data_IF_620871479412
#
_entry.id   IF_620871479412
#
_cell.length_a   1.000
_cell.length_b   1.000
_cell.length_c   1.000
_cell.angle_alpha   90.00
_cell.angle_beta   90.00
_cell.angle_gamma   90.00
#
_symmetry.space_group_name_H-M   'P 1'
#
loop_
_entity.id
_entity.type
_entity.pdbx_description
1 polymer ?
#
# COMPACT_ATOMS: atom_id res chain seq x y z
N UNK A 1 -23.71 -70.83 -43.15
CA UNK A 1 -23.35 -69.36 -43.30
C UNK A 1 -23.69 -68.41 -42.15
N UNK A 2 -22.44 -67.52 -41.56
CA UNK A 2 -22.08 -66.88 -40.54
C UNK A 2 -22.98 -65.84 -40.41
N UNK A 3 -24.12 -65.32 -39.78
CA UNK A 3 -24.07 -63.69 -39.85
C UNK A 3 -23.19 -63.11 -38.39
N UNK A 4 -22.43 -62.24 -38.86
CA UNK A 4 -21.79 -61.65 -37.41
C UNK A 4 -22.46 -60.37 -37.63
N UNK A 5 -22.75 -59.46 -36.33
CA UNK A 5 -22.72 -58.28 -36.42
C UNK A 5 -20.97 -57.26 -36.19
N UNK A 6 -21.33 -56.21 -36.70
CA UNK A 6 -22.04 -55.34 -36.77
C UNK A 6 -21.31 -53.81 -36.02
N UNK A 7 -20.45 -53.08 -36.32
CA UNK A 7 -19.73 -52.27 -35.53
C UNK A 7 -19.63 -50.89 -36.70
N UNK A 8 -20.40 -49.47 -36.46
CA UNK A 8 -20.30 -48.78 -36.97
C UNK A 8 -18.84 -48.02 -36.75
N UNK A 9 -17.67 -47.46 -37.00
CA UNK A 9 -17.16 -46.54 -36.03
C UNK A 9 -17.30 -45.65 -36.71
N UNK A 10 -18.26 -44.42 -35.75
CA UNK A 10 -18.23 -43.15 -35.66
C UNK A 10 -16.87 -42.52 -35.31
N UNK A 11 -16.37 -41.60 -36.84
CA UNK A 11 -15.52 -40.60 -36.22
C UNK A 11 -15.33 -39.82 -35.73
N UNK A 12 -15.66 -39.30 -34.55
CA UNK A 12 -15.99 -37.72 -34.19
C UNK A 12 -15.08 -36.78 -34.30
N UNK A 13 -15.02 -35.91 -35.42
CA UNK A 13 -13.94 -34.81 -35.25
C UNK A 13 -13.94 -34.08 -33.81
N UNK A 14 -12.94 -34.41 -33.02
CA UNK A 14 -11.68 -33.72 -32.27
C UNK A 14 -11.98 -32.48 -32.43
N UNK A 15 -13.06 -31.16 -33.07
CA UNK A 15 -13.13 -29.99 -32.52
C UNK A 15 -12.14 -29.33 -31.78
N UNK A 16 -11.18 -29.53 -31.04
CA UNK A 16 -9.75 -28.71 -31.01
C UNK A 16 -10.03 -27.10 -31.44
N UNK A 17 -10.88 -26.49 -30.87
CA UNK A 17 -11.44 -25.11 -30.64
C UNK A 17 -9.91 -25.03 -30.50
N UNK A 18 -8.91 -24.05 -31.24
CA UNK A 18 -7.92 -23.08 -30.39
C UNK A 18 -8.71 -22.15 -29.76
N UNK A 19 -8.84 -22.29 -28.07
CA UNK A 19 -8.88 -21.27 -27.66
C UNK A 19 -7.75 -19.80 -28.14
N UNK A 20 -8.17 -18.91 -28.73
CA UNK A 20 -7.36 -17.59 -28.87
C UNK A 20 -7.35 -17.05 -28.15
N UNK A 21 -6.09 -16.97 -26.86
CA UNK A 21 -5.87 -16.96 -25.65
C UNK A 21 -6.17 -15.24 -25.90
N UNK A 22 -6.84 -14.90 -25.47
CA UNK A 22 -6.81 -13.42 -25.47
C UNK A 22 -5.82 -12.82 -24.56
N UNK A 23 -4.97 -12.37 -25.43
CA UNK A 23 -3.84 -11.74 -24.85
C UNK A 23 -4.10 -10.80 -23.31
N UNK A 24 -3.49 -11.09 -22.12
CA UNK A 24 -4.20 -11.08 -21.28
C UNK A 24 -3.90 -9.21 -21.04
N UNK A 25 -5.13 -8.62 -21.23
CA UNK A 25 -4.72 -7.12 -22.12
C UNK A 25 -3.90 -5.86 -20.72
N UNK A 26 -3.10 -5.61 -21.50
CA UNK A 26 -1.75 -4.56 -20.96
C UNK A 26 -2.89 -3.37 -20.27
N UNK A 27 -2.94 -3.36 -18.91
CA UNK A 27 -3.42 -2.20 -18.64
C UNK A 27 -2.54 -1.01 -18.13
N UNK A 28 -2.46 0.13 -19.08
CA UNK A 28 -1.52 1.32 -19.32
C UNK A 28 0.07 0.78 -19.27
N UNK A 29 -0.20 -0.62 -20.22
CA UNK A 29 1.14 -0.98 -20.63
C UNK A 29 1.49 -1.92 -19.75
N UNK A 30 1.49 -2.47 -18.35
CA UNK A 30 1.02 -3.35 -17.49
C UNK A 30 0.67 -4.44 -17.58
N UNK A 31 0.97 -5.72 -17.10
CA UNK A 31 0.19 -6.87 -17.31
C UNK A 31 -0.49 -7.13 -15.39
N UNK A 32 -1.55 -7.72 -15.82
CA UNK A 32 -2.02 -7.83 -14.85
C UNK A 32 -1.08 -8.63 -13.74
N UNK A 33 -1.88 -8.83 -12.25
CA UNK A 33 -0.45 -9.45 -11.17
C UNK A 33 -1.48 -11.10 -10.85
N UNK A 34 -0.26 -11.93 -11.15
CA UNK A 34 -0.21 -13.44 -10.78
C UNK A 34 -1.33 -13.72 -9.49
N UNK A 35 -2.38 -13.67 -9.18
CA UNK A 35 -2.79 -13.78 -8.38
C UNK A 35 -2.45 -14.67 -7.06
N UNK A 36 -2.28 -15.99 -7.36
CA UNK A 36 -1.45 -16.86 -7.34
C UNK A 36 -0.04 -17.08 -6.29
N UNK A 37 1.05 -16.29 -6.60
CA UNK A 37 1.55 -15.40 -6.12
C UNK A 37 1.39 -14.85 -4.80
N UNK A 38 0.31 -14.72 -4.35
CA UNK A 38 -0.13 -13.92 -2.78
C UNK A 38 -0.85 -14.72 -2.01
N UNK A 39 -0.54 -16.11 -1.75
CA UNK A 39 -2.12 -17.01 -1.08
C UNK A 39 -2.11 -16.87 0.64
N UNK A 40 -3.13 -16.52 0.70
CA UNK A 40 -3.10 -16.35 2.06
C UNK A 40 -2.31 -14.85 2.47
N UNK A 41 -2.86 -14.10 1.91
CA UNK A 41 -2.50 -12.39 1.67
C UNK A 41 -3.66 -12.07 1.71
N UNK A 42 -4.14 -11.11 2.79
CA UNK A 42 -4.92 -9.67 2.08
C UNK A 42 -4.65 -8.62 1.81
N UNK A 43 -5.37 -8.28 1.30
CA UNK A 43 -5.04 -6.88 0.09
C UNK A 43 -5.77 -5.99 1.43
N UNK A 44 -5.72 -4.76 1.76
CA UNK A 44 -6.33 -4.05 2.39
C UNK A 44 -6.77 -2.21 1.67
N UNK A 45 -7.83 -1.99 0.92
CA UNK A 45 -8.19 -1.10 0.30
C UNK A 45 -8.74 0.27 1.34
N UNK A 46 -7.68 0.96 1.73
CA UNK A 46 -7.84 2.04 2.76
C UNK A 46 -9.05 3.28 2.79
N UNK A 47 -10.27 3.54 2.50
CA UNK A 47 -10.74 4.89 2.25
C UNK A 47 -10.44 5.46 3.60
N UNK A 48 -11.13 7.16 2.96
CA UNK A 48 -11.19 8.16 4.45
C UNK A 48 -12.24 7.88 5.82
N UNK A 49 -13.13 6.22 5.76
CA UNK A 49 -13.88 6.51 6.71
C UNK A 49 -13.72 4.61 7.27
N UNK A 50 -12.93 3.92 6.91
CA UNK A 50 -12.53 2.56 6.87
C UNK A 50 -11.38 2.00 6.29
N UNK A 51 -11.73 0.42 5.61
CA UNK A 51 -10.43 -0.56 4.55
C UNK A 51 -11.38 -1.31 4.09
N UNK A 52 -11.85 -1.99 3.02
CA UNK A 52 -12.48 -2.88 2.81
C UNK A 52 -10.70 -4.10 2.86
N UNK A 53 -11.13 -5.54 3.50
CA UNK A 53 -10.13 -6.16 3.72
C UNK A 53 -10.60 -7.26 2.53
N UNK A 54 -9.54 -7.79 1.72
CA UNK A 54 -9.83 -8.78 1.09
C UNK A 54 -9.06 -9.70 0.75
N UNK A 55 -8.76 -11.44 0.85
CA UNK A 55 -7.98 -12.21 0.27
C UNK A 55 -7.32 -12.53 -1.20
N UNK A 56 -6.07 -12.37 -1.33
CA UNK A 56 -5.48 -12.33 -2.96
C UNK A 56 -5.83 -13.80 -3.43
N UNK A 57 -6.15 -14.94 -2.64
CA UNK A 57 -6.09 -16.59 -2.93
C UNK A 57 -7.63 -16.73 -3.81
N UNK A 58 -7.28 -16.06 -5.20
CA UNK A 58 -8.16 -16.24 -6.35
C UNK A 58 -7.06 -16.46 -7.47
N UNK A 59 -8.03 -16.56 -8.51
CA UNK A 59 -7.20 -17.16 -9.76
C UNK A 59 -7.05 -15.75 -10.46
N UNK A 60 -7.90 -15.07 -10.54
CA UNK A 60 -7.89 -13.97 -11.44
C UNK A 60 -8.15 -12.91 -10.24
N UNK A 61 -7.10 -11.19 -10.48
CA UNK A 61 -7.22 -10.23 -9.81
C UNK A 61 -8.73 -9.85 -10.37
N UNK A 62 -9.57 -9.79 -11.24
CA UNK A 62 -10.93 -8.78 -11.49
C UNK A 62 -11.51 -9.60 -10.25
N UNK A 63 -11.91 -11.05 -9.73
CA UNK A 63 -12.45 -11.57 -8.94
C UNK A 63 -12.03 -11.09 -7.89
N UNK A 64 -11.12 -10.81 -6.78
CA UNK A 64 -10.52 -9.49 -5.97
C UNK A 64 -11.02 -8.47 -5.86
N UNK A 65 -11.26 -7.54 -7.26
CA UNK A 65 -11.47 -6.49 -7.54
C UNK A 65 -12.67 -6.14 -6.99
N UNK A 66 -13.72 -6.98 -7.89
CA UNK A 66 -15.01 -7.35 -7.67
C UNK A 66 -15.61 -6.72 -6.25
N UNK A 67 -15.35 -7.74 -5.63
CA UNK A 67 -15.49 -7.72 -3.90
C UNK A 67 -14.71 -6.70 -3.41
N UNK A 68 -13.66 -6.73 -2.96
CA UNK A 68 -12.57 -5.06 -3.11
C UNK A 68 -14.27 -4.04 -2.90
N UNK A 69 -14.65 -3.49 -4.49
CA UNK A 69 -15.52 -2.77 -4.79
C UNK A 69 -16.81 -2.75 -4.58
N UNK A 70 -17.29 -3.54 -4.30
CA UNK A 70 -18.51 -4.30 -3.56
C UNK A 70 -18.92 -3.49 -2.16
N UNK A 71 -17.84 -4.43 -1.43
CA UNK A 71 -17.24 -3.84 0.34
C UNK A 71 -17.47 -2.66 0.25
N UNK A 72 -16.74 -1.45 -0.97
CA UNK A 72 -16.70 -0.21 -0.36
C UNK A 72 -17.53 0.46 -1.37
N UNK A 73 -18.39 0.13 -1.72
CA UNK A 73 -20.01 0.55 -2.17
C UNK A 73 -20.42 0.34 -1.35
N UNK A 74 -20.76 -0.78 -0.53
CA UNK A 74 -22.00 -0.68 0.65
C UNK A 74 -21.54 0.27 1.93
N UNK A 75 -20.10 0.45 1.62
CA UNK A 75 -19.69 1.08 3.46
C UNK A 75 -20.25 2.39 2.69
N UNK A 76 -19.43 3.00 1.53
CA UNK A 76 -19.88 4.68 1.14
C UNK A 76 -21.36 5.22 0.88
N UNK A 77 -22.13 3.78 0.87
CA UNK A 77 -23.87 4.26 1.21
C UNK A 77 -24.00 4.11 2.33
N UNK A 78 -23.20 3.47 3.43
CA UNK A 78 -24.00 3.09 4.55
C UNK A 78 -23.33 4.53 5.12
N UNK A 79 -22.15 4.57 5.58
CA UNK A 79 -21.57 5.43 6.30
C UNK A 79 -21.10 7.50 5.89
N UNK A 80 -22.02 7.65 4.26
CA UNK A 80 -21.88 8.57 3.63
C UNK A 80 -21.78 10.19 5.20
N UNK A 81 -22.65 10.06 6.03
CA UNK A 81 -22.58 10.81 7.28
C UNK A 81 -21.31 11.13 7.71
N UNK A 82 -20.67 10.04 7.73
CA UNK A 82 -19.39 9.82 8.73
C UNK A 82 -18.18 10.62 7.99
N UNK A 83 -17.23 11.29 9.43
CA UNK A 83 -16.39 12.15 8.61
C UNK A 83 -15.01 11.65 8.02
N UNK A 84 -14.94 12.42 6.73
CA UNK A 84 -13.83 11.62 6.24
C UNK A 84 -12.52 12.42 6.51
N UNK A 85 -11.86 10.95 6.69
CA UNK A 85 -10.86 11.46 7.62
C UNK A 85 -9.00 11.09 6.57
N UNK A 86 -8.29 11.97 6.53
CA UNK A 86 -7.23 11.89 6.13
C UNK A 86 -6.73 10.93 6.84
N UNK A 87 -5.95 9.95 6.60
CA UNK A 87 -5.51 8.80 7.74
C UNK A 87 -3.66 8.17 6.50
N UNK A 88 -2.92 8.25 7.26
CA UNK A 88 -1.85 6.82 6.66
C UNK A 88 -1.45 6.00 7.54
N UNK A 89 -1.36 4.60 6.73
CA UNK A 89 -1.28 3.44 7.07
C UNK A 89 -0.23 2.60 7.32
N UNK A 90 0.02 2.47 8.33
CA UNK A 90 1.58 1.57 8.71
C UNK A 90 1.51 0.19 9.19
N UNK A 91 2.68 -0.71 8.97
CA UNK A 91 2.30 -1.98 9.76
C UNK A 91 2.75 -1.50 10.96
N UNK A 92 1.89 -2.27 11.72
CA UNK A 92 2.27 -2.55 13.11
C UNK A 92 2.45 -3.89 13.45
N UNK A 93 1.90 -4.94 13.39
CA UNK A 93 2.39 -6.59 13.24
C UNK A 93 1.66 -7.27 12.17
N UNK A 94 2.10 -8.90 12.26
CA UNK A 94 1.47 -9.36 11.01
C UNK A 94 -0.34 -9.68 11.21
N UNK A 95 -0.42 -9.28 11.93
CA UNK A 95 -1.91 -9.44 12.19
C UNK A 95 -3.02 -8.22 12.35
N UNK A 96 -2.37 -6.83 12.40
CA UNK A 96 -2.86 -5.15 13.23
C UNK A 96 -2.32 -4.38 11.64
N UNK A 97 -3.12 -3.45 11.58
CA UNK A 97 -2.50 -2.13 10.77
C UNK A 97 -2.56 -0.94 11.93
N UNK A 98 -1.83 0.40 11.60
CA UNK A 98 -1.73 1.48 12.56
C UNK A 98 -1.93 2.34 11.29
N UNK A 99 -3.16 3.03 11.81
CA UNK A 99 -3.22 4.37 11.21
C UNK A 99 -3.16 5.26 11.79
N UNK A 100 -2.49 6.43 11.48
CA UNK A 100 -2.46 7.91 11.52
C UNK A 100 -3.41 8.94 10.84
N UNK A 101 -4.31 9.25 11.55
CA UNK A 101 -5.11 10.95 11.21
C UNK A 101 -4.32 11.45 11.70
N UNK A 102 -4.40 12.53 10.43
CA UNK A 102 -3.32 13.68 10.14
C UNK A 102 -4.25 14.77 9.27
N UNK A 103 -3.94 16.03 9.73
CA UNK A 103 -4.15 17.30 8.60
C UNK A 103 -3.17 18.01 8.72
N UNK A 104 -2.96 18.66 7.55
CA UNK A 104 -2.09 20.41 7.68
C UNK A 104 -2.82 21.74 8.43
N UNK A 105 -4.03 21.51 9.20
CA UNK A 105 -4.61 22.53 9.54
C UNK A 105 -4.65 23.02 11.15
N UNK A 106 -3.83 22.03 11.72
CA UNK A 106 -3.85 22.37 13.23
C UNK A 106 -4.46 22.04 13.68
N UNK A 107 -5.30 20.85 13.35
CA UNK A 107 -5.71 19.58 14.15
C UNK A 107 -4.51 18.90 14.94
N UNK A 108 -5.37 18.10 15.99
CA UNK A 108 -4.06 17.13 16.56
C UNK A 108 -3.98 15.93 15.69
N UNK A 109 -3.19 15.57 15.80
CA UNK A 109 -2.66 14.61 15.45
C UNK A 109 -2.52 13.13 16.21
N UNK A 110 -3.50 12.09 15.95
CA UNK A 110 -3.58 10.96 16.54
C UNK A 110 -3.69 9.21 15.76
N UNK A 111 -3.78 8.60 16.68
CA UNK A 111 -3.53 6.84 16.02
C UNK A 111 -4.18 6.14 16.31
N UNK A 112 -4.84 5.21 15.45
CA UNK A 112 -5.31 4.15 16.46
C UNK A 112 -4.48 2.33 15.52
N UNK A 113 -4.61 1.85 15.99
CA UNK A 113 -3.99 0.58 15.85
C UNK A 113 -5.32 -0.57 15.83
N UNK A 114 -5.63 -1.44 14.64
CA UNK A 114 -7.03 -2.17 14.80
C UNK A 114 -7.32 -3.34 15.70
N UNK A 115 -7.77 -3.94 15.78
CA UNK A 115 -7.76 -5.05 16.50
C UNK A 115 -7.28 -6.24 16.05
N UNK A 116 -6.41 -7.46 16.61
CA UNK A 116 -6.12 -8.27 15.65
C UNK A 116 -7.26 -8.80 14.56
N UNK A 117 -6.90 -8.85 12.87
CA UNK A 117 -7.74 -8.66 12.15
C UNK A 117 -7.42 -10.56 12.14
N UNK A 118 -9.03 -10.77 11.52
CA UNK A 118 -9.35 -12.34 11.94
C UNK A 118 -9.27 -12.91 10.25
N UNK A 119 -9.13 -13.58 9.86
CA UNK A 119 -9.39 -14.51 8.03
C UNK A 119 -10.55 -14.05 7.92
N UNK A 120 -10.79 -13.12 6.96
CA UNK A 120 -12.08 -12.84 7.19
C UNK A 120 -12.38 -11.39 5.61
N UNK A 121 -13.05 -11.64 4.55
CA UNK A 121 -13.63 -10.40 3.60
C UNK A 121 -14.45 -9.84 3.63
N UNK A 122 -14.07 -8.67 4.37
CA UNK A 122 -15.09 -7.59 5.43
C UNK A 122 -14.38 -6.28 4.84
N UNK A 123 -15.48 -5.05 5.46
CA UNK A 123 -15.08 -3.64 5.39
C UNK A 123 -15.21 -3.46 7.08
N UNK A 124 -14.13 -2.47 7.40
CA UNK A 124 -13.79 -2.27 8.71
C UNK A 124 -14.07 -0.80 8.74
N UNK A 125 -14.77 -0.34 9.71
CA UNK A 125 -15.50 1.13 9.54
C UNK A 125 -13.92 1.65 10.82
N UNK A 126 -13.39 3.06 10.56
CA UNK A 126 -12.54 3.56 11.54
C UNK A 126 -13.55 3.64 12.46
N UNK A 127 -12.63 3.47 14.05
CA UNK A 127 -13.39 3.81 15.30
C UNK A 127 -13.68 5.33 15.38
N UNK A 128 -15.11 5.65 16.16
CA UNK A 128 -15.23 6.89 16.70
C UNK A 128 -14.09 7.84 17.35
N UNK A 129 -14.31 9.13 17.27
CA UNK A 129 -12.90 9.87 17.90
C UNK A 129 -12.50 9.57 18.95
N UNK A 130 -13.09 8.89 20.03
CA UNK A 130 -12.82 8.50 20.96
C UNK A 130 -12.14 7.67 21.48
N UNK A 131 -11.96 6.18 20.28
CA UNK A 131 -10.84 5.42 20.36
C UNK A 131 -9.42 5.30 19.92
N UNK A 132 -9.11 6.79 18.86
CA UNK A 132 -7.72 7.71 18.36
C UNK A 132 -6.92 7.87 19.28
N UNK A 133 -5.87 7.23 20.05
CA UNK A 133 -5.11 7.56 21.03
C UNK A 133 -4.27 8.92 20.58
N UNK A 134 -4.42 10.23 20.81
CA UNK A 134 -3.83 11.14 20.89
C UNK A 134 -1.90 11.60 21.11
N UNK A 135 -1.21 11.69 19.99
CA UNK A 135 0.42 11.68 20.19
C UNK A 135 0.34 13.32 21.04
N UNK A 136 -0.72 13.95 21.11
CA UNK A 136 -0.09 15.71 21.63
C UNK A 136 0.49 16.82 20.79
N UNK A 137 0.46 16.67 19.59
CA UNK A 137 1.31 17.25 18.60
C UNK A 137 -0.02 17.71 17.62
N UNK A 138 0.20 18.62 17.01
CA UNK A 138 -1.02 19.15 16.10
C UNK A 138 0.04 19.24 14.70
N UNK A 139 -0.94 18.48 13.31
CA UNK A 139 -0.22 18.99 12.15
C UNK A 139 -0.63 20.46 11.35
N UNK A 140 0.50 21.00 10.57
CA UNK A 140 0.53 22.00 9.72
C UNK A 140 1.31 21.58 8.35
N UNK A 141 0.26 22.69 6.95
CA UNK A 141 1.20 22.72 6.32
C UNK A 141 3.09 23.41 6.24
N UNK A 142 3.61 23.04 5.43
CA UNK A 142 4.94 23.77 5.46
C UNK A 142 5.38 25.28 5.31
N UNK A 143 4.01 26.04 4.73
CA UNK A 143 3.70 27.71 4.48
C UNK A 143 3.76 28.13 6.33
N UNK A 144 2.34 27.33 6.66
CA UNK A 144 1.80 27.50 8.51
C UNK A 144 2.65 26.97 8.93
N UNK A 145 3.32 26.54 9.01
CA UNK A 145 4.60 25.59 9.92
C UNK A 145 5.76 26.92 9.86
N UNK A 146 6.36 27.16 8.85
CA UNK A 146 6.86 28.44 8.47
C UNK A 146 7.43 29.30 8.90
N UNK A 147 5.54 29.61 8.88
CA UNK A 147 5.00 31.12 9.57
C UNK A 147 5.30 31.03 11.18
N UNK A 148 5.57 30.28 11.72
CA UNK A 148 4.89 30.20 13.34
C UNK A 148 6.54 30.15 14.41
N UNK A 149 6.19 31.03 15.53
CA UNK A 149 6.95 31.11 16.42
C UNK A 149 7.66 29.88 16.97
N UNK A 150 9.15 29.86 17.70
CA UNK A 150 10.22 28.89 17.78
C UNK A 150 9.28 28.15 19.13
N UNK A 151 8.56 28.60 20.19
CA UNK A 151 7.14 28.28 21.11
C UNK A 151 6.21 27.11 20.38
N UNK A 152 5.44 27.98 19.22
CA UNK A 152 4.18 27.37 18.41
C UNK A 152 5.16 26.06 17.83
N UNK A 153 6.25 25.83 17.29
CA UNK A 153 6.46 25.05 16.93
C UNK A 153 7.26 23.52 17.65
N UNK A 154 7.13 23.86 18.75
CA UNK A 154 7.37 22.96 20.27
C UNK A 154 6.50 21.73 19.82
N UNK A 155 5.13 22.09 19.76
CA UNK A 155 4.26 20.65 19.33
C UNK A 155 3.53 20.95 18.10
N UNK A 156 3.90 21.88 17.31
CA UNK A 156 3.82 21.20 15.92
C UNK A 156 4.57 20.42 15.13
N UNK A 157 3.72 19.75 14.67
CA UNK A 157 4.45 18.69 13.51
C UNK A 157 4.36 19.45 12.03
N UNK A 158 5.45 19.74 11.14
CA UNK A 158 5.48 19.95 9.64
C UNK A 158 4.93 18.65 8.74
N UNK A 159 3.80 19.26 7.87
CA UNK A 159 3.37 18.33 6.89
C UNK A 159 3.66 16.79 7.04
N UNK A 160 2.84 16.12 7.97
CA UNK A 160 2.63 15.01 8.45
C UNK A 160 2.02 13.68 7.69
N UNK A 161 1.84 14.48 6.25
CA UNK A 161 1.45 13.62 5.32
C UNK A 161 3.04 12.59 4.70
N UNK A 162 4.38 12.90 5.11
CA UNK A 162 5.04 12.31 5.19
C UNK A 162 5.67 11.43 5.93
N UNK A 163 5.14 11.31 7.30
CA UNK A 163 5.25 10.62 8.43
C UNK A 163 5.69 9.24 7.90
N UNK A 164 6.44 8.73 8.48
CA UNK A 164 7.24 7.47 8.41
C UNK A 164 6.83 6.68 10.02
N UNK A 165 6.86 5.14 9.88
CA UNK A 165 6.62 4.93 11.18
C UNK A 165 7.59 3.64 11.34
N UNK A 166 8.72 3.62 12.39
CA UNK A 166 9.53 2.44 12.57
C UNK A 166 8.94 0.84 13.56
N UNK A 167 8.40 0.04 12.66
CA UNK A 167 7.24 -0.47 13.86
C UNK A 167 8.25 -1.86 14.37
N UNK A 168 9.75 -1.68 14.71
CA UNK A 168 10.99 -2.35 15.50
C UNK A 168 10.92 -1.16 16.86
N UNK A 169 10.97 -0.51 16.61
CA UNK A 169 11.24 0.96 17.78
C UNK A 169 9.75 1.25 18.25
N UNK A 170 8.69 1.00 17.54
CA UNK A 170 7.59 1.49 17.76
C UNK A 170 7.17 3.19 18.19
N UNK A 171 7.85 3.67 16.76
CA UNK A 171 7.72 5.28 17.11
C UNK A 171 7.58 5.93 15.25
N UNK A 172 7.18 7.29 15.41
CA UNK A 172 7.37 7.73 14.32
C UNK A 172 8.11 8.65 13.92
N UNK A 173 8.57 9.00 12.47
CA UNK A 173 9.21 9.70 12.34
C UNK A 173 8.72 10.55 11.35
N UNK A 174 8.56 11.80 12.08
CA UNK A 174 7.78 13.30 11.10
C UNK A 174 8.91 14.69 11.08
N UNK A 175 9.21 15.13 10.39
CA UNK A 175 9.59 16.40 9.71
C UNK A 175 10.54 16.97 11.07
N UNK A 176 11.55 16.66 11.42
CA UNK A 176 12.45 17.30 12.41
C UNK A 176 12.16 16.39 14.35
N UNK A 177 11.59 15.71 13.93
CA UNK A 177 10.83 14.77 14.91
C UNK A 177 11.32 13.38 14.99
N UNK A 178 10.87 12.69 16.74
CA UNK A 178 10.86 11.46 16.88
C UNK A 178 9.85 10.95 17.66
N UNK A 179 8.88 10.49 17.80
CA UNK A 179 7.72 10.38 18.78
C UNK A 179 7.20 9.18 19.05
N UNK A 180 7.06 8.36 19.96
CA UNK A 180 7.07 7.33 20.36
C UNK A 180 5.32 7.18 20.07
N UNK A 181 4.73 5.86 20.77
CA UNK A 181 3.60 6.02 20.79
C UNK A 181 2.50 6.64 22.43
N UNK A 182 3.42 6.98 22.73
CA UNK A 182 2.73 7.88 24.19
C UNK A 182 3.30 9.20 23.47
N UNK A 183 3.31 9.90 22.64
CA UNK A 183 3.32 11.12 21.93
C UNK A 183 4.56 11.30 22.70
N UNK A 184 5.53 11.14 23.24
CA UNK A 184 7.10 11.81 23.99
C UNK A 184 7.89 11.77 22.58
N UNK A 185 8.53 12.97 22.76
CA UNK A 185 9.75 13.28 21.99
C UNK A 185 10.69 12.29 22.39
N UNK A 186 11.68 11.84 21.00
CA UNK A 186 12.60 11.42 21.61
C UNK A 186 13.98 11.79 20.94
N UNK A 187 14.98 11.88 21.30
CA UNK A 187 15.76 12.42 20.74
C UNK A 187 16.56 11.79 19.41
N UNK A 188 17.92 12.50 18.96
CA UNK A 188 18.03 11.60 17.78
C UNK A 188 17.34 12.28 16.46
N UNK A 189 18.66 12.17 15.10
CA UNK A 189 17.89 12.75 13.77
C UNK A 189 16.92 12.30 13.55
N UNK A 190 16.06 12.58 12.65
CA UNK A 190 14.71 12.03 11.97
C UNK A 190 14.97 12.36 10.95
N UNK A 191 14.09 10.61 10.31
CA UNK A 191 14.77 10.63 8.54
C UNK A 191 14.20 12.26 7.78
N UNK A 192 13.30 12.57 8.29
CA UNK A 192 12.65 13.42 7.47
C UNK A 192 13.39 14.91 8.58
N UNK A 193 14.51 15.68 7.57
CA UNK A 193 14.78 16.90 8.34
C UNK A 193 14.80 17.72 8.00
N UNK A 194 14.75 18.88 8.97
CA UNK A 194 14.38 20.20 8.62
C UNK A 194 14.85 20.54 8.65
N UNK A 195 15.35 22.26 7.66
CA UNK A 195 16.35 22.64 6.98
C UNK A 195 16.98 23.68 8.52
N UNK A 196 18.32 23.70 8.48
CA UNK A 196 19.83 24.54 9.64
C UNK A 196 18.46 25.45 10.21
N UNK A 197 17.47 26.11 9.89
CA UNK A 197 16.93 27.07 10.68
C UNK A 197 15.48 26.95 11.26
N UNK A 198 15.16 25.29 11.17
CA UNK A 198 14.07 25.30 11.69
C UNK A 198 12.74 25.24 10.99
N UNK A 199 13.35 25.94 9.38
CA UNK A 199 12.38 25.60 8.22
C UNK A 199 11.97 24.45 8.03
N UNK A 200 10.66 24.19 7.16
CA UNK A 200 9.99 22.96 6.97
C UNK A 200 10.35 23.39 4.78
N UNK A 201 10.62 22.28 4.11
CA UNK A 201 10.40 22.35 2.94
C UNK A 201 9.09 21.54 2.72
N UNK A 202 8.99 21.79 1.27
CA UNK A 202 7.94 21.38 0.50
C UNK A 202 8.10 20.30 -0.11
N UNK A 203 9.11 20.19 -1.03
CA UNK A 203 9.56 19.41 -1.97
C UNK A 203 10.55 18.27 -1.34
N UNK A 204 9.36 17.76 -0.09
CA UNK A 204 10.11 16.19 -0.23
C UNK A 204 9.28 15.54 -1.43
N UNK A 205 10.27 14.95 -2.42
CA UNK A 205 9.64 13.59 -3.22
C UNK A 205 9.09 12.24 -2.32
N UNK A 206 7.75 12.02 -2.25
CA UNK A 206 6.90 11.37 -1.11
C UNK A 206 7.59 9.87 -1.29
N UNK A 207 8.50 9.52 -0.92
CA UNK A 207 9.00 8.27 -0.66
C UNK A 207 9.51 7.99 0.67
N UNK A 208 8.07 7.41 0.70
CA UNK A 208 6.93 6.50 1.65
C UNK A 208 7.61 4.83 1.61
N UNK A 209 8.36 4.17 2.96
CA UNK A 209 8.98 2.52 2.83
C UNK A 209 9.06 2.34 3.94
N UNK A 210 7.55 2.00 4.26
CA UNK A 210 7.45 0.90 5.90
C UNK A 210 8.39 -0.25 5.31
N UNK A 211 9.73 0.00 6.16
CA UNK A 211 10.35 -1.76 6.12
C UNK A 211 10.16 -2.46 7.45
N UNK A 212 8.98 -3.64 6.60
CA UNK A 212 8.77 -4.52 8.08
C UNK A 212 9.88 -5.31 8.01
N UNK A 213 9.63 -6.04 9.26
CA UNK A 213 11.31 -6.78 9.46
C UNK A 213 11.67 -7.47 9.02
N UNK A 214 10.86 -8.54 7.98
CA UNK A 214 11.42 -9.21 7.46
C UNK A 214 11.84 -8.40 5.65
N UNK A 215 11.83 -7.09 5.29
CA UNK A 215 12.56 -7.01 4.35
C UNK A 215 13.82 -6.39 4.72
N UNK A 216 14.36 -6.39 6.21
CA UNK A 216 15.94 -5.44 6.59
C UNK A 216 16.81 -6.86 5.82
N UNK A 217 16.49 -7.94 5.36
CA UNK A 217 17.38 -8.65 4.58
C UNK A 217 17.64 -7.93 2.95
N UNK A 218 16.35 -7.66 2.82
CA UNK A 218 16.57 -7.17 1.40
C UNK A 218 17.27 -5.96 0.98
N UNK A 219 17.01 -5.20 2.10
CA UNK A 219 17.65 -3.83 2.50
C UNK A 219 19.04 -3.78 2.92
N UNK A 220 19.82 -5.43 3.40
CA UNK A 220 21.20 -5.12 3.84
C UNK A 220 21.81 -4.95 2.54
N UNK A 221 21.58 -5.34 1.42
CA UNK A 221 22.57 -5.53 0.05
C UNK A 221 22.13 -3.86 -0.58
N UNK A 222 20.78 -3.01 -0.01
CA UNK A 222 20.79 -1.43 -0.13
C UNK A 222 20.99 -0.18 0.59
N UNK A 223 22.73 0.19 0.43
CA UNK A 223 22.65 0.73 1.20
C UNK A 223 21.41 2.01 2.25
N UNK A 224 21.85 2.24 3.15
CA UNK A 224 20.99 3.47 3.97
C UNK A 224 20.67 4.80 3.45
N UNK A 225 21.97 4.68 2.44
CA UNK A 225 21.57 6.21 1.57
C UNK A 225 20.98 6.11 0.60
N UNK A 226 20.83 4.91 0.34
CA UNK A 226 19.52 4.37 -1.05
C UNK A 226 18.45 4.47 -0.47
N UNK A 227 17.70 3.74 0.79
CA UNK A 227 16.39 3.88 1.49
C UNK A 227 16.36 6.05 1.59
N UNK A 228 17.36 6.54 2.12
CA UNK A 228 16.87 8.01 1.65
C UNK A 228 17.59 8.53 0.53
N UNK A 229 17.20 7.40 -0.60
CA UNK A 229 17.56 7.73 -2.05
C UNK A 229 16.77 7.28 -3.15
N UNK A 230 15.92 6.74 -2.92
CA UNK A 230 14.97 5.96 -3.60
C UNK A 230 14.69 6.82 -5.01
N UNK A 231 15.06 7.13 -5.59
CA UNK A 231 14.99 7.97 -6.94
C UNK A 231 13.90 7.20 -7.43
N UNK A 232 12.76 7.68 -8.18
CA UNK A 232 12.03 7.09 -8.96
C UNK A 232 12.47 6.66 -10.14
N UNK A 233 12.73 5.59 -10.92
CA UNK A 233 13.13 5.61 -12.11
C UNK A 233 12.94 6.70 -13.01
N UNK A 234 14.20 7.05 -13.43
CA UNK A 234 14.17 8.59 -14.96
C UNK A 234 12.69 8.09 -15.77
N UNK A 235 12.53 6.54 -16.00
CA UNK A 235 11.42 6.44 -16.77
C UNK A 235 10.21 6.97 -16.27
N UNK A 236 10.14 6.90 -15.09
CA UNK A 236 9.04 6.76 -14.37
C UNK A 236 8.31 8.51 -14.40
N UNK A 237 9.92 9.30 -14.06
CA UNK A 237 9.61 10.99 -13.73
C UNK A 237 9.98 11.10 -14.83
N UNK A 238 10.12 11.32 -16.08
CA UNK A 238 9.76 12.06 -17.18
C UNK A 238 8.13 12.02 -17.72
N UNK A 239 7.30 11.45 -16.66
CA UNK A 239 5.63 11.80 -16.48
C UNK A 239 5.65 12.20 -15.19
N UNK A 240 4.96 13.42 -15.06
CA UNK A 240 4.44 13.86 -14.15
C UNK A 240 3.36 13.04 -13.33
N UNK A 241 4.05 12.08 -12.69
CA UNK A 241 3.31 10.92 -11.81
C UNK A 241 3.87 10.97 -10.68
N UNK A 242 2.76 11.24 -9.55
CA UNK A 242 3.00 11.01 -8.01
C UNK A 242 3.45 9.30 -7.83
N UNK A 243 4.22 8.99 -7.33
CA UNK A 243 4.40 7.76 -6.65
C UNK A 243 4.55 7.55 -5.20
N UNK A 244 3.39 6.71 -5.18
CA UNK A 244 3.26 6.28 -3.02
C UNK A 244 3.81 4.63 -3.13
N UNK A 245 4.95 5.09 -2.48
CA UNK A 245 5.87 3.71 -1.80
C UNK A 245 4.74 3.17 -0.94
N UNK A 246 3.79 2.86 -1.07
CA UNK A 246 2.82 1.52 0.52
C UNK A 246 3.95 1.22 1.61
N UNK A 247 4.48 -0.20 0.95
CA UNK A 247 5.43 -1.60 1.77
C UNK A 247 6.08 -2.32 0.97
N UNK A 248 7.30 -2.66 1.59
CA UNK A 248 8.01 -3.93 0.98
C UNK A 248 7.54 -5.14 1.62
N UNK A 249 6.79 -6.07 1.09
CA UNK A 249 6.55 -6.85 2.27
C UNK A 249 6.91 -8.11 1.51
N UNK A 250 8.14 -9.28 1.85
CA UNK A 250 8.17 -10.30 1.17
C UNK A 250 9.25 -9.98 0.03
N UNK A 251 9.61 -9.04 -0.28
CA UNK A 251 10.49 -8.83 -1.97
C UNK A 251 9.53 -8.40 -2.80
N UNK A 252 7.85 -8.26 -2.55
CA UNK A 252 7.21 -7.32 -3.25
C UNK A 252 7.91 -5.69 -2.95
N UNK A 253 7.04 -4.66 -3.69
CA UNK A 253 6.86 -3.59 -3.81
C UNK A 253 5.25 -3.06 -3.84
N UNK A 254 4.42 -2.37 -3.03
CA UNK A 254 3.56 -2.32 -3.60
C UNK A 254 3.52 -0.59 -3.30
N UNK A 255 2.58 -0.53 -4.78
CA UNK A 255 2.84 1.60 -5.07
C UNK A 255 1.38 1.91 -5.63
N UNK A 256 1.20 3.01 -5.41
CA UNK A 256 0.08 3.69 -5.89
C UNK A 256 0.76 4.79 -6.57
N UNK A 257 0.19 4.77 -8.20
CA UNK A 257 0.42 5.79 -9.02
C UNK A 257 -0.62 6.58 -9.28
N UNK A 258 -0.07 8.29 -9.06
CA UNK A 258 -1.45 9.06 -9.59
C UNK A 258 -0.97 10.14 -10.37
N UNK A 259 -1.32 10.06 -11.86
CA UNK A 259 -0.91 11.11 -13.53
C UNK A 259 -1.57 12.66 -12.45
N UNK A 260 -0.49 13.33 -12.61
CA UNK A 260 -0.50 14.61 -12.55
C UNK A 260 -1.53 15.09 -13.72
N UNK A 261 -1.86 14.47 -15.21
CA UNK A 261 -2.27 14.82 -16.19
C UNK A 261 -3.54 13.96 -16.82
N UNK A 262 -3.77 12.53 -16.29
CA UNK A 262 -4.80 11.84 -16.18
C UNK A 262 -5.44 11.56 -14.77
N UNK A 263 -6.73 11.28 -14.22
CA UNK A 263 -7.10 11.06 -13.54
C UNK A 263 -7.27 10.08 -12.87
N UNK A 264 -6.80 8.92 -13.51
CA UNK A 264 -6.23 7.23 -13.33
C UNK A 264 -5.40 7.35 -12.70
N UNK A 265 -6.02 6.48 -11.29
CA UNK A 265 -5.25 6.12 -9.92
C UNK A 265 -5.09 4.64 -9.83
N UNK A 266 -3.87 3.84 -9.67
CA UNK A 266 -3.71 2.86 -9.76
C UNK A 266 -2.97 2.07 -8.89
N UNK A 267 -3.34 0.39 -8.08
CA UNK A 267 -2.35 0.11 -7.78
C UNK A 267 -1.45 -0.93 -8.45
N UNK A 268 0.11 -0.81 -8.33
CA UNK A 268 0.98 -1.96 -8.76
C UNK A 268 2.20 -2.29 -7.67
N UNK A 269 1.96 -3.60 -8.22
CA UNK A 269 2.97 -4.71 -7.42
C UNK A 269 4.22 -4.68 -8.31
N UNK A 270 5.32 -4.93 -7.33
CA UNK A 270 6.77 -4.77 -8.14
C UNK A 270 7.93 -6.07 -7.49
N UNK A 271 8.37 -6.92 -8.48
CA UNK A 271 9.00 -7.95 -7.71
C UNK A 271 10.74 -7.71 -7.25
N UNK A 272 11.12 -7.02 -6.44
CA UNK A 272 12.26 -6.85 -6.02
C UNK A 272 13.55 -7.91 -5.91
N UNK A 273 12.77 -9.09 -5.95
CA UNK A 273 13.98 -10.17 -6.02
C UNK A 273 14.08 -10.29 -7.84
N UNK A 274 13.73 -9.51 -8.78
CA UNK A 274 13.95 -9.74 -10.26
C UNK A 274 15.25 -9.49 -10.37
N UNK A 275 16.44 -10.03 -11.19
CA UNK A 275 17.51 -10.53 -10.75
C UNK A 275 18.47 -10.04 -12.05
N UNK A 276 17.89 -8.39 -12.16
CA UNK A 276 18.92 -7.89 -13.07
C UNK A 276 18.66 -5.86 -12.29
N UNK A 277 19.60 -5.05 -12.29
CA UNK A 277 19.40 -3.85 -12.39
C UNK A 277 18.35 -3.07 -12.30
N UNK A 278 18.07 -2.61 -10.44
CA UNK A 278 17.10 -1.97 -10.09
C UNK A 278 16.68 -0.88 -11.36
N UNK A 279 17.17 -0.64 -12.26
CA UNK A 279 16.69 0.84 -13.29
C UNK A 279 16.16 0.48 -14.44
N UNK A 280 16.66 -0.69 -14.38
CA UNK A 280 16.10 -0.89 -16.44
C UNK A 280 14.80 -2.13 -16.71
N UNK A 281 14.45 -2.92 -15.61
CA UNK A 281 12.98 -4.01 -15.27
C UNK A 281 13.36 -4.53 -14.67
N UNK A 282 12.02 -4.17 -13.67
CA UNK A 282 11.55 -4.32 -12.88
C UNK A 282 10.32 -5.15 -13.40
N UNK A 283 10.00 -6.58 -12.69
CA UNK A 283 8.53 -7.39 -13.07
C UNK A 283 7.14 -6.59 -12.24
N UNK A 284 6.92 -5.54 -12.88
CA UNK A 284 5.92 -4.56 -11.99
C UNK A 284 4.54 -5.51 -12.89
N UNK A 285 3.44 -5.65 -12.38
CA UNK A 285 2.38 -6.25 -12.56
C UNK A 285 1.30 -4.96 -11.74
N UNK A 286 0.16 -4.63 -13.28
CA UNK A 286 -1.42 -3.96 -12.68
C UNK A 286 -1.91 -4.73 -11.62
N UNK A 287 -2.42 -3.97 -10.27
CA UNK A 287 -3.34 -5.30 -9.23
C UNK A 287 -4.79 -4.81 -9.67
N UNK A 288 -4.81 -3.22 -9.43
CA UNK A 288 -6.23 -2.41 -9.60
C UNK A 288 -6.15 -0.98 -9.96
N UNK A 289 -7.57 -0.45 -10.43
CA UNK A 289 -7.84 0.86 -10.64
C UNK A 289 -8.02 1.43 -9.27
N UNK A 290 -7.90 2.82 -8.87
CA UNK A 290 -8.33 3.04 -7.60
C UNK A 290 -9.77 3.79 -7.57
N UNK A 291 -10.76 3.78 -6.72
CA UNK A 291 -12.09 4.19 -6.70
C UNK A 291 -12.27 5.42 -5.98
N UNK A 292 -11.91 6.31 -6.44
CA UNK A 292 -11.33 7.79 -6.20
C UNK A 292 -12.96 7.85 -5.00
N UNK A 293 -14.09 7.87 -6.58
CA UNK A 293 -15.74 7.98 -6.16
C UNK A 293 -16.16 6.84 -5.34
N UNK A 294 -15.22 6.33 -4.81
CA UNK A 294 -15.87 5.59 -3.30
C UNK A 294 -15.07 5.83 -2.30
N UNK A 295 -14.20 6.92 -2.40
CA UNK A 295 -13.17 7.78 -1.38
C UNK A 295 -11.93 6.37 -1.10
N UNK A 296 -11.55 5.33 -1.67
CA UNK A 296 -10.43 4.58 -1.57
C UNK A 296 -9.13 4.91 -1.06
N UNK A 297 -8.27 5.92 -0.72
CA UNK A 297 -7.32 6.85 -0.26
C UNK A 297 -5.81 5.89 -0.75
N UNK A 298 -5.11 7.15 -1.25
CA UNK A 298 -3.36 6.07 -2.05
C UNK A 298 -2.44 5.32 -1.13
N UNK A 299 -2.89 4.74 0.25
CA UNK A 299 -2.62 4.34 1.25
C UNK A 299 -3.00 2.44 1.40
N UNK A 300 -2.92 1.84 0.45
CA UNK A 300 -3.10 0.59 0.50
C UNK A 300 -1.84 -0.13 1.59
N UNK A 301 -2.37 -1.38 1.49
CA UNK A 301 -1.23 -2.62 2.36
C UNK A 301 -1.74 -4.13 2.32
N UNK A 302 -0.73 -4.85 2.63
CA UNK A 302 -0.72 -5.92 2.19
C UNK A 302 -0.58 -6.68 3.35
N UNK A 303 -1.07 -7.78 4.10
CA UNK A 303 -0.81 -8.16 5.44
C UNK A 303 -0.85 -10.10 5.21
N UNK A 304 -0.45 -11.06 5.75
CA UNK A 304 -0.36 -12.40 6.14
C UNK A 304 -1.86 -12.60 6.39
N UNK A 305 -2.67 -13.74 6.55
CA UNK A 305 -3.27 -14.29 7.11
C UNK A 305 -3.69 -14.28 8.25
N UNK A 306 -2.13 -14.85 8.98
CA UNK A 306 -1.83 -15.18 10.15
C UNK A 306 0.14 -14.68 10.57
N UNK A 307 0.20 -14.71 11.25
CA UNK A 307 1.64 -14.36 12.29
C UNK A 307 2.60 -15.69 11.89
N UNK A 308 2.13 -16.75 11.92
CA UNK A 308 2.64 -17.84 11.56
C UNK A 308 3.22 -18.07 9.88
N UNK A 309 2.42 -17.28 8.84
CA UNK A 309 2.26 -17.50 7.38
C UNK A 309 3.18 -16.19 7.45
N UNK A 310 4.38 -17.15 6.95
CA UNK A 310 5.35 -16.24 5.98
C UNK A 310 5.26 -16.75 4.38
N UNK A 311 4.79 -15.70 3.80
CA UNK A 311 4.58 -15.89 2.00
C UNK A 311 6.28 -16.43 1.69
N UNK A 312 6.39 -18.08 1.53
CA UNK A 312 6.85 -18.83 1.13
C UNK A 312 7.04 -18.48 -0.55
N UNK A 313 7.86 -17.86 -1.03
CA UNK A 313 8.12 -17.54 -2.65
C UNK A 313 8.75 -18.95 -2.80
N UNK A 314 7.88 -20.08 -3.18
CA UNK A 314 7.81 -21.07 -3.94
C UNK A 314 8.59 -20.77 -5.39
N UNK A 315 9.85 -20.99 -5.01
CA UNK A 315 10.83 -20.46 -6.60
C UNK A 315 10.42 -22.09 -7.52
N UNK A 316 9.36 -22.25 -8.01
CA UNK A 316 9.23 -23.29 -8.52
C UNK A 316 9.38 -22.64 -10.07
N UNK A 317 10.55 -22.88 -10.36
CA UNK A 317 10.92 -22.61 -11.91
C UNK A 317 10.04 -24.33 -12.28
N UNK A 318 9.44 -23.29 -13.33
CA UNK A 318 8.76 -24.59 -14.77
C UNK A 318 9.69 -24.88 -15.53
N UNK A 319 10.08 -25.55 -15.28
CA UNK A 319 11.68 -26.00 -16.35
C UNK A 319 10.87 -27.14 -17.30
#
# INVERSE_FOLDING_TARGET
MVRGPGTLLWLLPVLLAAVAGAEPKAYEGYAPCEMWMFPKTYFHAVTCRGFARVLMDTDEAEAMNMEIDRLLTDAHGTLANKPCLKVKTFFYDNTSLLFLKHNTEGNDLSYWITPKLEPSNEFIEFPDDSQWKSLGYKGYSPETFNGMSTEEKKTAICDPEIATYNAVEKLFHFAGKRIDMDGKELGGESLHRLNADGSCNADYELTRIDVTRQSKRLVSGIKEEILDSWRVPKSMSKKREYVVFNEAYNGYILFSLQSVNNPKQYYLLANSKADKNILDGWDVCFLRDYRVDLDELPEPYMLPESAEYKLSVNIMWMV
#
